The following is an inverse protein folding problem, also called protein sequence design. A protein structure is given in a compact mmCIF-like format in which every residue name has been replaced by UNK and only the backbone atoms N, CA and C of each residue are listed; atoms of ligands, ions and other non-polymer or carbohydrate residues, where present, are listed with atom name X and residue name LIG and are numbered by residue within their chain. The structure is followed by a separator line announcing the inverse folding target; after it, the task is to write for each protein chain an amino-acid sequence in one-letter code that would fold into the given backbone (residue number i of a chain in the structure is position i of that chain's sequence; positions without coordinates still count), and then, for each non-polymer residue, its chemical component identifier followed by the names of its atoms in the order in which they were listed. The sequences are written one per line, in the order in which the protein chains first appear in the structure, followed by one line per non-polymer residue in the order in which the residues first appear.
data_IF_136752057755
#
_entry.id   IF_136752057755
#
_cell.length_a   1.000
_cell.length_b   1.000
_cell.length_c   1.000
_cell.angle_alpha   90.00
_cell.angle_beta   90.00
_cell.angle_gamma   90.00
#
_symmetry.space_group_name_H-M   'P 1'
#
loop_
_entity.id
_entity.type
_entity.pdbx_description
1 polymer ?
#
# COMPACT_ATOMS: atom_id res chain seq x y z
N UNK A 1 -14.47 -8.95 7.22
CA UNK A 1 -15.44 -8.81 6.06
C UNK A 1 -16.24 -7.60 6.28
N UNK A 2 -16.28 -6.80 5.03
CA UNK A 2 -17.61 -5.51 5.23
C UNK A 2 -19.26 -6.07 5.36
N UNK A 3 -19.43 -7.13 4.69
CA UNK A 3 -20.23 -7.89 4.98
C UNK A 3 -20.47 -9.40 5.09
N UNK A 4 -21.36 -10.43 5.36
CA UNK A 4 -21.29 -11.47 5.58
C UNK A 4 -21.27 -12.56 4.63
N UNK A 5 -21.55 -11.91 2.94
CA UNK A 5 -21.38 -12.21 2.37
C UNK A 5 -19.88 -11.87 1.31
N UNK A 6 -19.13 -11.03 2.12
CA UNK A 6 -17.74 -10.53 1.47
C UNK A 6 -17.52 -10.69 0.21
N UNK A 7 -18.49 -10.08 -1.25
CA UNK A 7 -18.15 -9.62 -2.55
C UNK A 7 -18.27 -8.54 -2.53
N UNK A 8 -18.23 -8.32 -3.95
CA UNK A 8 -18.23 -6.09 -4.29
C UNK A 8 -20.12 -6.18 -4.49
N UNK A 9 -20.40 -6.65 -4.99
CA UNK A 9 -21.82 -6.57 -5.13
C UNK A 9 -22.72 -6.53 -4.08
N UNK A 10 -22.31 -7.34 -3.07
CA UNK A 10 -22.69 -7.06 -1.64
C UNK A 10 -22.28 -5.73 -0.55
N UNK A 11 -21.31 -5.10 -1.18
CA UNK A 11 -20.44 -4.01 -0.46
C UNK A 11 -21.37 -2.58 -1.24
N UNK A 12 -21.96 -2.84 -2.70
CA UNK A 12 -22.59 -1.60 -3.03
C UNK A 12 -23.69 -1.49 -2.43
N UNK A 13 -25.04 -2.33 -1.55
CA UNK A 13 -25.50 -1.99 -0.74
C UNK A 13 -24.99 -1.19 0.77
N UNK A 14 -23.88 -1.13 0.93
CA UNK A 14 -23.53 -0.38 2.61
C UNK A 14 -22.82 1.08 1.84
N UNK A 15 -23.02 1.51 0.84
CA UNK A 15 -22.08 2.27 -0.20
C UNK A 15 -22.93 3.69 0.82
N UNK A 16 -24.32 3.70 0.35
CA UNK A 16 -25.20 4.73 0.76
C UNK A 16 -24.90 5.40 2.21
N UNK A 17 -24.31 3.94 3.05
CA UNK A 17 -24.25 4.53 5.14
C UNK A 17 -23.13 4.84 4.88
N UNK A 18 -22.05 4.28 4.18
CA UNK A 18 -20.56 5.55 4.01
C UNK A 18 -20.76 6.63 3.61
N UNK A 19 -21.50 7.22 2.81
CA UNK A 19 -21.78 8.69 2.02
C UNK A 19 -22.73 9.78 3.08
N UNK A 20 -23.58 8.79 3.80
CA UNK A 20 -24.39 9.39 4.83
C UNK A 20 -23.77 9.75 5.83
N UNK A 21 -22.41 8.79 6.40
CA UNK A 21 -21.40 9.05 7.98
C UNK A 21 -20.21 10.35 7.13
N UNK A 22 -20.76 10.55 5.49
CA UNK A 22 -19.57 11.49 5.29
C UNK A 22 -18.58 11.22 5.26
N UNK A 23 -18.45 10.52 5.02
CA UNK A 23 -17.13 9.41 3.97
C UNK A 23 -16.97 9.97 2.87
N UNK A 24 -15.55 10.34 2.59
CA UNK A 24 -15.64 10.77 0.98
C UNK A 24 -14.46 9.82 0.21
N UNK A 25 -13.50 8.95 0.70
CA UNK A 25 -12.87 7.94 0.19
C UNK A 25 -12.88 6.72 0.66
N UNK A 26 -12.69 5.68 0.29
CA UNK A 26 -12.79 4.21 0.32
C UNK A 26 -11.35 3.65 0.31
N UNK A 27 -10.61 3.18 0.84
CA UNK A 27 -9.77 2.17 0.87
C UNK A 27 -10.17 0.79 1.39
N UNK A 28 -9.77 0.11 -0.46
CA UNK A 28 -10.19 -1.45 -0.37
C UNK A 28 -9.08 -2.10 0.09
N UNK A 29 -9.07 -3.24 0.99
CA UNK A 29 -7.53 -3.94 1.12
C UNK A 29 -7.61 -4.69 -0.28
N UNK A 30 -6.24 -5.42 -0.94
CA UNK A 30 -5.86 -5.77 -1.76
C UNK A 30 -6.44 -7.47 -2.76
N UNK A 31 -6.97 -6.77 -3.93
CA UNK A 31 -7.98 -7.60 -4.42
C UNK A 31 -7.79 -8.70 -5.32
N UNK A 32 -6.44 -8.88 -5.23
CA UNK A 32 -5.14 -9.72 -6.16
C UNK A 32 -5.79 -10.97 -6.18
N UNK A 33 -6.00 -11.77 -7.00
CA UNK A 33 -6.08 -13.39 -6.72
C UNK A 33 -4.87 -14.13 -6.01
N UNK A 34 -5.78 -14.76 -4.82
CA UNK A 34 -5.16 -15.55 -3.96
C UNK A 34 -5.28 -16.91 -3.59
N UNK A 35 -4.51 -17.82 -2.71
CA UNK A 35 -4.91 -19.62 -2.65
C UNK A 35 -6.29 -19.52 -1.45
N UNK A 36 -7.01 -20.11 -2.02
CA UNK A 36 -7.78 -20.71 -0.84
C UNK A 36 -9.60 -19.38 -1.06
N UNK A 37 -10.34 -19.23 -0.13
CA UNK A 37 -11.52 -18.36 -0.23
C UNK A 37 -11.52 -17.33 0.66
N UNK A 38 -10.47 -17.12 1.80
CA UNK A 38 -10.68 -16.38 2.90
C UNK A 38 -8.95 -15.72 3.18
N UNK A 39 -9.09 -14.80 3.06
CA UNK A 39 -7.98 -13.73 3.72
C UNK A 39 -7.68 -12.29 3.60
N UNK A 40 -6.75 -11.48 3.37
CA UNK A 40 -6.59 -10.33 3.95
C UNK A 40 -6.41 -9.79 2.45
N UNK A 41 -6.12 -10.34 1.56
CA UNK A 41 -5.24 -10.42 0.09
C UNK A 41 -3.91 -9.97 0.04
N UNK A 42 -3.34 -10.09 0.96
CA UNK A 42 -1.57 -9.51 1.06
C UNK A 42 -1.02 -11.08 0.27
N UNK A 43 -1.49 -11.84 0.33
CA UNK A 43 -0.86 -13.01 -0.22
C UNK A 43 -1.50 -13.13 -2.07
N UNK A 44 -1.65 -12.39 -2.20
CA UNK A 44 -1.93 -12.30 -3.91
C UNK A 44 -0.96 -13.35 -5.22
N UNK A 45 -1.05 -13.95 -5.62
CA UNK A 45 -0.30 -14.41 -6.91
C UNK A 45 -0.45 -13.85 -7.99
N UNK A 46 -1.77 -13.89 -8.48
CA UNK A 46 -2.45 -12.96 -9.96
C UNK A 46 -2.23 -11.61 -9.41
N UNK A 47 -1.18 -10.65 -10.19
CA UNK A 47 -1.59 -8.97 -10.09
C UNK A 47 -2.24 -8.22 -11.02
N UNK A 48 -3.37 -8.79 -11.64
CA UNK A 48 -3.98 -8.37 -12.77
C UNK A 48 -5.37 -8.91 -12.79
N UNK A 49 -5.48 -9.72 -11.49
CA UNK A 49 -6.82 -10.29 -11.66
C UNK A 49 -8.17 -10.10 -10.35
N UNK A 50 -8.91 -9.95 -10.07
CA UNK A 50 -10.06 -9.40 -8.87
C UNK A 50 -9.73 -11.27 -8.46
N UNK A 51 -9.84 -11.32 -7.02
CA UNK A 51 -9.84 -12.77 -6.79
C UNK A 51 -11.13 -13.17 -6.82
N UNK A 52 -11.44 -14.11 -7.33
CA UNK A 52 -12.68 -14.79 -7.89
C UNK A 52 -14.13 -14.85 -6.31
N UNK A 53 -13.50 -15.40 -5.44
CA UNK A 53 -14.20 -15.28 -4.26
C UNK A 53 -15.09 -13.85 -3.78
N UNK A 54 -14.65 -12.90 -4.38
CA UNK A 54 -15.22 -11.46 -4.02
C UNK A 54 -16.33 -11.37 -5.15
N UNK A 55 -15.89 -11.94 -6.17
CA UNK A 55 -16.88 -11.32 -7.25
C UNK A 55 -16.22 -11.44 -8.52
N UNK A 56 -16.97 -11.39 -9.88
CA UNK A 56 -16.09 -11.72 -11.22
C UNK A 56 -15.75 -9.59 -11.31
N UNK A 57 -14.80 -9.29 -12.41
CA UNK A 57 -14.13 -8.60 -12.87
C UNK A 57 -15.42 -7.04 -13.21
N UNK A 58 -16.30 -7.61 -13.70
CA UNK A 58 -18.03 -6.93 -13.56
C UNK A 58 -18.64 -6.34 -12.46
N UNK A 59 -18.19 -7.03 -11.52
CA UNK A 59 -18.13 -6.96 -10.14
C UNK A 59 -17.96 -6.46 -9.32
N UNK A 60 -16.57 -6.11 -9.74
CA UNK A 60 -15.61 -4.90 -9.22
C UNK A 60 -15.92 -3.59 -10.02
N UNK A 61 -15.70 -3.56 -11.06
CA UNK A 61 -16.41 -2.37 -11.88
C UNK A 61 -18.04 -1.89 -11.23
N UNK A 62 -18.95 -2.35 -11.33
CA UNK A 62 -19.88 -2.35 -10.68
C UNK A 62 -19.84 -1.53 -8.90
N UNK A 63 -18.93 -2.23 -8.35
CA UNK A 63 -18.93 -1.32 -7.01
C UNK A 63 -18.39 -0.25 -6.72
N UNK A 64 -17.08 0.41 -7.99
CA UNK A 64 -16.71 1.19 -8.16
C UNK A 64 -17.24 2.46 -8.94
N UNK A 65 -18.32 2.03 -9.81
CA UNK A 65 -19.16 3.25 -10.46
C UNK A 65 -20.39 2.99 -9.51
N UNK A 66 -20.80 2.53 -8.91
CA UNK A 66 -21.91 2.71 -7.47
C UNK A 66 -21.13 3.19 -6.30
N UNK A 67 -19.52 3.37 -5.89
CA UNK A 67 -19.10 4.65 -4.99
C UNK A 67 -18.93 5.54 -5.55
N UNK A 68 -18.95 5.71 -6.86
CA UNK A 68 -18.41 7.09 -7.89
C UNK A 68 -19.74 8.10 -7.94
N UNK A 69 -20.74 6.79 -7.97
CA UNK A 69 -22.09 7.97 -8.08
C UNK A 69 -22.17 8.52 -6.65
N UNK A 70 -21.65 8.02 -6.05
CA UNK A 70 -22.30 8.33 -4.10
C UNK A 70 -21.67 9.85 -3.93
N UNK A 71 -20.17 10.00 -5.09
CA UNK A 71 -19.28 10.67 -4.82
C UNK A 71 -18.42 10.47 -3.82
N UNK A 72 -17.90 8.65 -3.57
CA UNK A 72 -17.18 8.52 -3.35
C UNK A 72 -15.57 8.23 -3.83
N UNK A 73 -14.66 8.41 -3.66
CA UNK A 73 -13.22 8.03 -4.27
C UNK A 73 -12.73 6.66 -3.94
N UNK A 74 -12.26 5.48 -4.62
CA UNK A 74 -12.02 4.32 -4.53
C UNK A 74 -10.15 4.23 -4.60
N UNK A 75 -10.00 3.95 -3.27
CA UNK A 75 -7.98 3.68 -3.37
C UNK A 75 -7.75 1.95 -2.96
N UNK A 76 -7.57 1.57 -4.11
CA UNK A 76 -6.88 0.16 -3.79
C UNK A 76 -5.74 0.27 -3.24
N UNK A 77 -5.42 -0.76 -2.27
CA UNK A 77 -4.06 -1.57 -1.52
C UNK A 77 -3.69 -2.56 -2.29
N UNK A 78 -2.34 -2.10 -2.95
CA UNK A 78 -1.33 -3.34 -3.85
C UNK A 78 -0.23 -3.44 -3.11
N UNK A 79 -0.32 -5.04 -3.33
CA UNK A 79 0.93 -5.59 -2.41
C UNK A 79 2.13 -5.56 -4.19
N UNK A 80 3.27 -5.17 -4.10
CA UNK A 80 4.21 -5.39 -5.52
C UNK A 80 5.48 -6.14 -4.44
N UNK A 81 5.78 -6.33 -3.38
CA UNK A 81 7.02 -6.29 -2.56
C UNK A 81 7.45 -7.60 -2.61
N UNK A 82 6.07 -8.50 -2.80
CA UNK A 82 6.04 -9.98 -2.82
C UNK A 82 5.29 -10.49 -3.31
N UNK A 83 5.10 -12.46 -3.25
CA UNK A 83 3.87 -12.94 -3.66
C UNK A 83 3.71 -14.05 -2.67
N UNK A 84 2.06 -14.27 -2.52
CA UNK A 84 1.80 -15.03 -1.50
C UNK A 84 1.98 -16.98 -1.98
N UNK A 85 2.11 -17.54 -0.78
CA UNK A 85 2.97 -19.08 -0.58
C UNK A 85 1.99 -19.84 -1.74
N UNK A 86 0.70 -19.80 -2.17
CA UNK A 86 -0.28 -20.54 -2.37
C UNK A 86 -0.99 -20.27 -3.82
N UNK A 87 -0.44 -21.28 -4.90
CA UNK A 87 -0.63 -20.84 -5.86
C UNK A 87 0.44 -19.84 -6.83
N UNK A 88 1.31 -20.00 -6.21
CA UNK A 88 2.39 -19.28 -7.29
C UNK A 88 3.84 -19.65 -8.05
N UNK A 89 3.03 -19.87 -8.87
CA UNK A 89 3.93 -20.84 -10.29
C UNK A 89 5.06 -20.16 -10.60
N UNK A 90 5.22 -19.04 -10.32
CA UNK A 90 6.33 -18.02 -11.04
C UNK A 90 7.60 -18.73 -10.82
N UNK A 91 8.35 -18.95 -9.79
CA UNK A 91 9.10 -19.84 -9.69
C UNK A 91 9.69 -20.69 -10.13
N UNK A 92 9.05 -21.58 -10.75
CA UNK A 92 8.76 -22.95 -11.77
C UNK A 92 8.80 -22.81 -13.18
N UNK A 93 7.81 -21.37 -13.26
CA UNK A 93 8.20 -21.03 -14.89
C UNK A 93 8.98 -19.89 -15.19
N UNK A 94 9.08 -19.28 -14.14
CA UNK A 94 10.32 -18.13 -14.66
C UNK A 94 11.07 -17.77 -13.46
N UNK A 95 12.07 -18.76 -13.25
CA UNK A 95 13.19 -18.34 -12.16
C UNK A 95 13.81 -17.14 -12.00
N UNK A 96 14.07 -16.27 -13.53
CA UNK A 96 14.83 -15.42 -12.96
C UNK A 96 13.78 -14.03 -12.46
N UNK A 97 12.31 -14.27 -12.30
CA UNK A 97 11.50 -13.51 -11.56
C UNK A 97 11.93 -12.99 -10.42
N UNK A 98 12.70 -14.15 -9.76
CA UNK A 98 13.00 -14.15 -8.24
C UNK A 98 14.39 -14.00 -7.82
N UNK A 99 15.50 -13.19 -7.18
CA UNK A 99 16.64 -13.47 -6.82
C UNK A 99 16.73 -15.26 -6.21
N UNK A 100 17.77 -15.75 -6.10
CA UNK A 100 18.16 -16.85 -5.75
C UNK A 100 18.74 -17.08 -4.26
N UNK A 101 19.25 -15.67 -3.77
CA UNK A 101 20.48 -15.77 -2.70
C UNK A 101 19.27 -14.56 -1.54
N UNK A 102 18.41 -13.51 -2.16
CA UNK A 102 17.90 -12.98 -1.45
C UNK A 102 16.76 -13.02 -1.08
N UNK A 103 16.51 -13.40 0.35
CA UNK A 103 15.54 -13.94 1.15
C UNK A 103 14.10 -13.15 1.62
N UNK A 104 13.12 -12.92 1.47
CA UNK A 104 12.10 -12.13 2.12
C UNK A 104 11.25 -12.74 3.41
N UNK A 105 10.54 -11.97 4.35
CA UNK A 105 9.42 -13.06 5.10
C UNK A 105 8.72 -13.76 4.03
N UNK A 106 8.20 -13.63 3.11
CA UNK A 106 7.60 -13.99 2.14
C UNK A 106 8.14 -14.97 0.91
N UNK A 107 9.11 -15.63 0.70
CA UNK A 107 10.09 -16.68 0.24
C UNK A 107 11.28 -15.31 -0.38
N UNK A 108 11.34 -15.80 -1.50
CA UNK A 108 12.47 -15.06 -2.72
C UNK A 108 12.23 -14.05 -2.65
N UNK A 109 13.04 -12.74 -2.86
CA UNK A 109 12.72 -11.35 -3.46
C UNK A 109 12.36 -11.23 -4.63
N UNK A 110 12.10 -10.31 -5.01
CA UNK A 110 11.48 -10.17 -6.44
C UNK A 110 13.11 -9.31 -7.27
N UNK A 111 13.16 -9.71 -8.31
CA UNK A 111 14.56 -9.72 -9.60
C UNK A 111 14.14 -8.11 -9.98
N UNK A 112 13.71 -6.73 -9.26
CA UNK A 112 12.85 -5.50 -9.89
C UNK A 112 14.22 -5.41 -11.36
N UNK A 113 15.44 -5.48 -10.86
CA UNK A 113 16.51 -4.62 -11.79
C UNK A 113 16.70 -6.02 -13.16
N UNK A 114 15.62 -7.11 -13.00
CA UNK A 114 15.20 -7.81 -14.52
C UNK A 114 14.22 -6.94 -15.45
N UNK A 115 14.45 -6.88 -16.40
CA UNK A 115 13.63 -5.43 -17.19
C UNK A 115 12.63 -6.17 -17.60
N UNK A 116 12.02 -7.45 -17.77
CA UNK A 116 10.65 -8.05 -17.95
C UNK A 116 9.80 -8.07 -16.58
N UNK A 117 10.36 -8.33 -15.59
CA UNK A 117 9.90 -8.20 -14.36
C UNK A 117 9.50 -7.11 -13.39
N UNK A 118 10.47 -5.89 -13.96
CA UNK A 118 10.49 -4.78 -13.40
C UNK A 118 9.15 -3.88 -14.20
N UNK A 119 9.06 -4.39 -15.50
CA UNK A 119 7.46 -4.05 -16.72
C UNK A 119 6.12 -4.54 -15.85
N UNK A 120 6.52 -6.17 -15.47
CA UNK A 120 5.55 -6.40 -15.28
C UNK A 120 4.90 -6.52 -13.96
N UNK A 121 5.74 -5.44 -12.86
CA UNK A 121 5.60 -4.83 -11.96
C UNK A 121 4.93 -3.73 -11.76
N UNK A 122 5.65 -2.73 -12.59
CA UNK A 122 5.27 -1.50 -13.03
C UNK A 122 3.84 -1.39 -13.50
N UNK A 123 3.50 -1.95 -14.46
CA UNK A 123 2.29 -2.03 -15.73
C UNK A 123 1.27 -2.53 -14.52
N UNK A 124 1.51 -3.27 -13.35
CA UNK A 124 0.32 -3.84 -12.77
C UNK A 124 -0.39 -2.59 -11.76
N UNK A 125 0.11 -1.82 -11.22
CA UNK A 125 -0.39 -0.07 -11.01
C UNK A 125 -1.67 0.85 -11.72
N UNK A 126 -0.78 0.54 -13.29
CA UNK A 126 -1.49 1.56 -14.37
C UNK A 126 -2.88 0.35 -14.80
N UNK A 127 -2.48 -0.61 -14.90
CA UNK A 127 -3.86 -1.41 -15.01
C UNK A 127 -4.90 -1.81 -13.81
N UNK A 128 -4.87 -1.13 -12.88
CA UNK A 128 -5.26 -0.99 -11.72
C UNK A 128 -6.58 0.09 -11.91
N UNK A 129 -5.49 1.03 -12.06
CA UNK A 129 -6.19 2.58 -12.61
C UNK A 129 -6.61 2.98 -13.68
N UNK A 130 -6.45 2.45 -14.96
CA UNK A 130 -6.96 2.10 -16.05
C UNK A 130 -8.20 1.30 -16.67
N UNK A 131 -7.96 0.11 -15.79
CA UNK A 131 -9.37 -0.94 -16.33
C UNK A 131 -9.87 -0.90 -15.34
N UNK A 132 -10.29 -0.18 -14.07
CA UNK A 132 -11.52 -0.48 -12.83
C UNK A 132 -11.55 1.17 -12.23
N UNK A 133 -11.10 2.28 -13.41
CA UNK A 133 -10.89 3.87 -12.74
C UNK A 133 -11.03 4.07 -11.70
N UNK A 134 -9.74 3.53 -10.68
CA UNK A 134 -9.56 3.80 -9.64
C UNK A 134 -9.15 5.42 -8.87
N UNK A 135 -9.53 5.98 -8.39
CA UNK A 135 -8.97 7.33 -7.81
C UNK A 135 -7.75 7.16 -7.09
N UNK A 136 -7.07 5.90 -6.62
CA UNK A 136 -5.80 6.05 -6.25
C UNK A 136 -5.26 4.27 -6.00
N UNK A 137 -3.94 4.32 -5.10
CA UNK A 137 -3.18 2.91 -4.65
C UNK A 137 -2.61 3.36 -3.92
N UNK A 138 -2.72 2.69 -2.70
CA UNK A 138 -2.19 2.09 -1.87
C UNK A 138 -0.71 1.40 -1.78
N UNK A 139 0.78 2.05 -1.82
CA UNK A 139 1.59 0.51 -1.87
C UNK A 139 1.83 0.05 -0.60
N UNK A 140 1.42 -1.35 -0.40
CA UNK A 140 2.45 -1.85 0.55
C UNK A 140 3.50 -2.18 1.47
N UNK A 141 3.95 -2.11 2.37
CA UNK A 141 4.92 -2.48 2.74
C UNK A 141 6.53 -2.47 1.93
N UNK A 142 6.40 -1.11 1.23
CA UNK A 142 7.72 -0.40 0.67
C UNK A 142 9.21 -0.94 1.11
N UNK A 143 9.19 -0.61 2.17
CA UNK A 143 10.57 -0.83 3.10
C UNK A 143 11.06 -2.56 2.76
N UNK A 144 9.70 -3.54 1.93
CA UNK A 144 10.43 -4.62 1.46
C UNK A 144 10.59 -4.72 0.42
N UNK A 145 10.90 -3.60 -0.91
CA UNK A 145 10.78 -3.69 -1.85
C UNK A 145 12.57 -3.35 -2.07
N UNK A 146 13.56 -4.35 -2.55
CA UNK A 146 14.92 -4.06 -2.63
C UNK A 146 15.33 -4.00 -4.36
N UNK A 147 15.28 -2.71 -5.02
CA UNK A 147 15.89 -2.45 -5.70
C UNK A 147 17.36 -2.24 -6.19
N UNK A 148 17.96 -2.83 -7.03
CA UNK A 148 19.14 -2.45 -6.96
C UNK A 148 19.70 -1.89 -8.59
N UNK A 149 18.73 -1.41 -9.32
CA UNK A 149 19.03 -0.49 -10.12
C UNK A 149 19.13 0.98 -10.03
N UNK A 150 19.54 1.25 -11.25
CA UNK A 150 20.03 3.09 -10.57
C UNK A 150 19.07 3.60 -10.60
N UNK A 151 17.86 3.92 -11.28
CA UNK A 151 16.49 4.28 -10.54
C UNK A 151 15.42 3.32 -9.64
N UNK A 152 14.86 3.37 -8.83
CA UNK A 152 14.07 2.86 -8.10
C UNK A 152 13.03 2.48 -8.72
N UNK A 153 12.44 1.14 -8.54
CA UNK A 153 10.95 1.52 -8.96
C UNK A 153 9.70 1.94 -8.60
N UNK A 154 9.66 2.24 -7.59
CA UNK A 154 8.98 3.36 -6.92
C UNK A 154 8.56 4.30 -7.61
N UNK A 155 9.68 5.42 -7.86
CA UNK A 155 9.65 6.45 -8.27
C UNK A 155 9.03 6.56 -9.73
N UNK A 156 9.59 5.65 -10.16
CA UNK A 156 9.66 4.92 -12.01
C UNK A 156 7.97 4.43 -11.79
N UNK A 157 7.26 3.95 -11.17
CA UNK A 157 5.66 3.40 -10.91
C UNK A 157 5.34 5.01 -10.81
N UNK A 158 5.66 5.75 -10.15
CA UNK A 158 4.81 7.17 -9.73
C UNK A 158 4.56 8.08 -10.76
N UNK A 159 5.91 8.05 -11.61
CA UNK A 159 5.88 8.98 -13.00
C UNK A 159 5.38 8.35 -13.85
N UNK A 160 5.11 6.92 -14.46
CA UNK A 160 4.67 6.31 -15.19
C UNK A 160 2.97 6.58 -15.18
N UNK A 161 2.35 6.79 -13.71
CA UNK A 161 1.25 6.76 -13.15
C UNK A 161 0.88 8.46 -13.66
N UNK A 162 1.90 9.51 -13.07
CA UNK A 162 1.36 10.74 -13.49
C UNK A 162 1.75 10.70 -14.98
N UNK A 163 1.74 10.42 -16.06
CA UNK A 163 2.41 10.31 -17.58
C UNK A 163 0.95 10.20 -18.18
N UNK A 164 0.71 8.88 -17.58
CA UNK A 164 -0.72 8.23 -18.22
C UNK A 164 -1.95 8.99 -17.89
N UNK A 165 -1.54 9.56 -16.73
CA UNK A 165 -3.53 10.48 -16.31
C UNK A 165 -2.77 11.63 -15.96
N UNK A 166 -2.47 12.77 -16.82
CA UNK A 166 -2.36 13.61 -17.04
C UNK A 166 -3.69 15.07 -16.40
N UNK A 167 -4.50 14.65 -16.75
CA UNK A 167 -6.12 14.81 -15.94
C UNK A 167 -7.21 14.68 -15.34
N UNK A 168 -6.30 13.50 -14.30
CA UNK A 168 -6.43 12.69 -13.22
C UNK A 168 -6.05 12.86 -12.10
N UNK A 169 -6.18 13.72 -11.09
CA UNK A 169 -6.01 13.60 -9.88
C UNK A 169 -6.04 11.83 -9.15
N UNK A 170 -4.40 11.47 -8.99
CA UNK A 170 -4.57 10.45 -9.06
C UNK A 170 -4.01 9.84 -7.53
N UNK A 171 -4.19 9.90 -6.38
CA UNK A 171 -3.91 9.66 -5.01
C UNK A 171 -3.03 8.38 -5.04
N UNK A 172 -1.88 8.77 -4.53
CA UNK A 172 -0.76 7.38 -4.26
C UNK A 172 0.16 7.28 -3.07
N UNK A 173 -0.22 6.66 -1.83
CA UNK A 173 0.13 6.55 -1.25
C UNK A 173 0.85 5.47 -0.31
N UNK A 174 2.00 5.53 0.33
CA UNK A 174 2.98 4.20 0.65
C UNK A 174 2.65 3.82 2.11
N UNK A 175 3.20 2.66 2.63
CA UNK A 175 3.40 2.12 3.76
C UNK A 175 5.11 1.83 3.95
N UNK A 176 5.84 2.89 4.89
CA UNK A 176 7.06 2.67 5.21
C UNK A 176 6.96 2.76 6.64
N UNK A 177 7.89 1.76 7.45
CA UNK A 177 7.91 1.54 8.32
C UNK A 177 9.53 3.01 8.99
N UNK A 178 10.84 3.39 7.93
CA UNK A 178 11.55 3.74 8.15
C UNK A 178 11.69 5.16 8.23
N UNK A 179 10.66 5.69 8.10
CA UNK A 179 10.55 7.65 7.87
C UNK A 179 11.23 7.91 7.38
N UNK A 180 10.92 7.58 5.95
CA UNK A 180 12.04 8.41 4.76
C UNK A 180 10.55 9.49 3.88
N UNK A 181 11.55 10.65 3.29
CA UNK A 181 10.79 11.42 2.70
C UNK A 181 10.84 11.53 1.32
N UNK A 182 12.08 10.66 0.94
CA UNK A 182 12.33 11.03 -0.84
C UNK A 182 11.34 10.92 -1.40
N UNK A 183 10.23 9.72 -1.54
CA UNK A 183 9.19 9.49 -1.95
C UNK A 183 7.90 10.61 -1.69
N UNK A 184 8.12 11.68 -0.95
CA UNK A 184 7.23 12.28 -1.16
C UNK A 184 7.66 13.83 -1.06
N UNK A 185 8.52 14.67 -2.07
CA UNK A 185 9.41 15.52 -2.15
C UNK A 185 7.58 16.35 -2.60
N UNK A 186 8.35 17.96 -1.96
CA UNK A 186 7.07 18.59 -2.72
C UNK A 186 7.89 19.64 -3.42
N UNK A 187 6.83 20.33 -4.72
CA UNK A 187 7.84 21.74 -5.82
C UNK A 187 7.35 22.75 -4.18
N UNK A 188 7.71 23.92 -5.24
CA UNK A 188 7.38 25.38 -5.06
C UNK A 188 6.00 25.63 -4.57
N UNK A 189 4.98 25.30 -4.98
CA UNK A 189 3.53 25.14 -5.38
C UNK A 189 3.09 24.57 -4.05
N UNK A 190 3.70 23.40 -3.48
CA UNK A 190 3.05 22.16 -2.21
C UNK A 190 2.92 21.16 -3.35
N UNK A 191 2.90 21.09 -4.45
CA UNK A 191 2.44 19.87 -4.93
C UNK A 191 3.18 18.70 -4.74
N UNK A 192 2.92 17.49 -4.92
CA UNK A 192 3.54 16.09 -4.75
C UNK A 192 3.87 15.12 -5.58
N UNK A 193 4.98 15.64 -6.29
CA UNK A 193 5.03 15.16 -7.81
C UNK A 193 5.19 13.34 -8.38
N UNK A 194 5.39 12.73 -7.25
CA UNK A 194 5.58 11.52 -6.60
C UNK A 194 4.07 10.59 -5.83
N UNK A 195 4.60 10.69 -4.91
CA UNK A 195 3.48 9.92 -3.82
C UNK A 195 2.84 11.33 -3.40
N UNK A 196 1.80 11.45 -2.62
CA UNK A 196 0.72 12.09 -2.22
C UNK A 196 1.04 12.61 -0.76
N UNK A 197 1.38 10.81 0.23
CA UNK A 197 1.25 11.03 1.21
C UNK A 197 1.83 9.53 1.66
N UNK A 198 1.80 9.40 3.09
CA UNK A 198 2.55 8.02 3.40
C UNK A 198 1.70 7.76 4.69
N UNK A 199 1.15 6.52 5.12
CA UNK A 199 0.64 5.71 6.21
C UNK A 199 1.71 5.59 7.11
N UNK A 200 1.26 6.83 8.37
CA UNK A 200 2.23 7.34 9.36
C UNK A 200 2.48 5.87 10.68
N UNK A 201 3.43 4.76 10.43
CA UNK A 201 3.28 3.83 11.41
C UNK A 201 3.87 4.87 13.11
N UNK A 202 4.47 5.68 12.74
CA UNK A 202 5.08 6.54 14.06
C UNK A 202 3.41 7.08 14.83
N UNK A 203 2.48 7.86 14.26
CA UNK A 203 1.56 8.02 14.58
C UNK A 203 0.44 6.93 15.13
N UNK A 204 0.59 6.10 14.16
CA UNK A 204 -0.21 4.99 14.40
C UNK A 204 0.18 4.36 15.49
N UNK A 205 1.17 3.73 15.75
CA UNK A 205 1.81 3.27 17.34
C UNK A 205 1.54 4.39 18.53
N UNK A 206 2.24 5.18 18.21
CA UNK A 206 2.26 6.15 19.34
C UNK A 206 0.64 6.40 19.78
N UNK A 207 -0.01 6.58 19.03
CA UNK A 207 -1.24 6.60 19.51
C UNK A 207 -2.32 5.40 20.20
N UNK A 208 -2.01 4.29 19.59
CA UNK A 208 -2.55 3.29 20.09
C UNK A 208 -1.67 2.56 21.44
N UNK A 209 -0.67 3.04 21.85
CA UNK A 209 0.02 3.31 23.20
C UNK A 209 -0.06 4.08 24.23
N UNK A 210 -1.00 5.34 23.63
CA UNK A 210 -1.47 5.80 24.00
C UNK A 210 -2.86 5.49 24.53
N UNK A 211 -3.66 4.87 23.96
CA UNK A 211 -4.72 4.51 24.03
C UNK A 211 -4.70 3.29 25.40
N UNK A 212 -3.26 2.39 24.85
CA UNK A 212 -3.75 1.22 25.51
C UNK A 212 -2.79 1.13 26.67
N UNK A 213 -1.84 1.44 26.95
CA UNK A 213 -0.87 1.76 27.78
C UNK A 213 0.08 0.36 27.11
N UNK A 214 -0.04 -0.42 26.00
CA UNK A 214 0.73 -1.49 25.67
C UNK A 214 2.03 -1.00 25.18
N UNK A 215 3.22 -1.76 25.64
CA UNK A 215 4.53 -1.80 25.22
C UNK A 215 5.54 -2.47 24.96
N UNK A 216 5.03 -3.77 24.70
CA UNK A 216 5.85 -5.20 24.02
C UNK A 216 6.31 -4.47 22.60
N UNK A 217 7.58 -5.61 22.02
CA UNK A 217 7.74 -5.54 20.80
C UNK A 217 8.13 -4.27 20.47
N UNK A 218 7.44 -3.78 18.87
CA UNK A 218 7.61 -2.39 18.32
C UNK A 218 7.08 -1.08 18.97
N UNK A 219 5.78 -1.43 19.92
CA UNK A 219 5.30 -0.91 20.65
C UNK A 219 6.22 0.00 21.86
N UNK A 220 7.41 -0.62 22.17
CA UNK A 220 8.32 -0.40 23.37
C UNK A 220 8.77 1.10 22.83
N UNK A 221 8.89 1.51 21.42
CA UNK A 221 9.79 2.56 20.85
C UNK A 221 9.01 3.84 21.49
N UNK A 222 7.35 3.26 21.62
CA UNK A 222 6.39 4.48 22.16
C UNK A 222 6.34 4.57 23.43
N UNK A 223 6.64 3.38 24.23
CA UNK A 223 6.04 3.62 25.57
C UNK A 223 6.08 4.68 26.55
N UNK A 224 7.51 5.20 26.69
CA UNK A 224 7.77 6.12 27.20
C UNK A 224 7.16 7.60 26.53
N UNK A 225 6.72 8.77 27.49
CA UNK A 225 6.08 9.29 27.17
C UNK A 225 5.14 9.70 26.02
N UNK A 226 4.18 8.49 25.42
CA UNK A 226 3.34 8.83 24.97
C UNK A 226 2.72 9.77 23.79
N UNK A 227 1.84 10.54 24.86
CA UNK A 227 1.64 11.78 24.78
C UNK A 227 2.75 12.63 23.94
N UNK A 228 3.74 12.72 24.35
CA UNK A 228 4.71 13.66 23.15
C UNK A 228 5.17 12.76 22.02
N UNK A 229 5.15 12.11 22.24
CA UNK A 229 5.51 11.24 20.94
C UNK A 229 4.42 11.58 19.44
N UNK A 230 3.15 10.81 20.12
CA UNK A 230 1.94 11.60 19.58
C UNK A 230 1.86 13.08 18.76
N UNK A 231 2.21 13.44 20.21
CA UNK A 231 1.86 15.28 19.44
C UNK A 231 3.26 15.50 18.46
N UNK A 232 4.54 14.97 18.86
CA UNK A 232 5.89 15.47 17.64
C UNK A 232 5.08 14.72 16.01
N UNK A 233 4.36 13.17 16.18
CA UNK A 233 4.03 13.13 14.96
C UNK A 233 2.99 14.22 14.11
N UNK A 234 1.81 14.51 14.97
CA UNK A 234 1.24 15.04 14.68
C UNK A 234 2.01 16.89 13.91
N UNK A 235 2.65 17.04 14.61
CA UNK A 235 3.68 18.48 14.42
C UNK A 235 4.62 18.30 13.52
N UNK A 236 5.29 17.41 13.49
CA UNK A 236 6.17 17.08 12.83
C UNK A 236 6.34 15.95 11.50
N UNK A 237 5.54 15.21 11.39
CA UNK A 237 5.08 14.15 10.36
C UNK A 237 5.89 12.91 11.41
N UNK A 238 6.93 12.84 11.78
CA UNK A 238 7.36 11.51 12.90
C UNK A 238 7.88 11.89 13.85
N UNK A 239 8.15 10.81 14.43
CA UNK A 239 8.44 10.70 16.16
C UNK A 239 9.88 10.58 15.96
N UNK A 240 10.34 9.26 15.19
CA UNK A 240 11.81 9.35 15.06
C UNK A 240 12.06 10.13 13.34
N UNK A 241 13.24 10.88 13.94
CA UNK A 241 13.83 11.27 12.80
C UNK A 241 15.71 11.40 12.79
N UNK A 242 15.86 10.21 13.05
CA UNK A 242 17.35 10.28 13.62
C UNK A 242 17.62 9.48 14.70
N UNK A 243 16.74 9.45 15.75
CA UNK A 243 17.35 8.96 16.79
C UNK A 243 17.14 7.23 16.59
N UNK A 244 17.80 6.69 17.67
CA UNK A 244 17.64 4.94 18.17
C UNK A 244 16.61 4.91 18.41
N UNK A 245 16.17 3.62 17.94
CA UNK A 245 14.53 3.21 18.09
C UNK A 245 15.36 2.10 19.35
N UNK A 246 14.60 1.41 20.40
CA UNK A 246 14.87 0.87 21.32
C UNK A 246 14.56 -0.73 20.73
N UNK A 247 13.58 -0.99 19.77
CA UNK A 247 13.57 -2.08 19.00
C UNK A 247 14.39 -2.47 18.30
N UNK A 248 15.00 -1.99 17.35
CA UNK A 248 16.06 -2.65 16.69
C UNK A 248 17.51 -2.12 17.06
N UNK A 249 17.62 -1.27 17.83
CA UNK A 249 18.86 -0.34 18.52
C UNK A 249 19.92 0.35 16.95
N UNK A 250 19.02 0.53 16.68
CA UNK A 250 19.62 1.85 15.50
C UNK A 250 19.04 2.91 14.84
N UNK A 251 19.45 3.99 14.02
CA UNK A 251 18.91 5.07 13.87
C UNK A 251 17.85 4.83 12.76
N UNK A 252 16.28 5.82 13.32
CA UNK A 252 15.65 5.27 12.52
C UNK A 252 14.85 6.66 11.97
N UNK A 253 14.36 6.91 11.08
CA UNK A 253 14.33 8.01 9.88
C UNK A 253 15.63 9.22 9.79
N UNK A 254 14.72 9.74 8.91
CA UNK A 254 15.73 11.11 8.54
C UNK A 254 14.74 12.52 9.35
N UNK A 255 15.89 13.41 9.36
CA UNK A 255 14.93 14.85 9.86
C UNK A 255 13.96 15.42 8.51
N UNK A 256 12.69 15.91 8.55
CA UNK A 256 12.15 16.26 7.99
C UNK A 256 11.44 17.63 7.26
#
# INVERSE_FOLDING_TARGET
TFTPEGTFRAAIDKLPYLAELGITQLEVMPVSQFGGARGWGYDGVLLYAPHSAYGTPDDFHAFIDAAHALGLSVVLDIVLNHFGPEGNYLPLLSPAFFHQDRMTPWGNGIAYEVEAVRQYIAEAPLFWLSEYHLDGLRFDAIDQIHDDAETHILPEIAQRIRDAFPDRHIHLTTEDSRNVIFLHPRDEHGQTPLFTAEWNDDFHNAAHVFATGESHAYYQDFAFEPEKKLARALAEGFVYQGEISLQTGKSRGVEC
#
